data_IF_612060387195
#
_entry.id   IF_612060387195
#
_cell.length_a   1.000
_cell.length_b   1.000
_cell.length_c   1.000
_cell.angle_alpha   90.00
_cell.angle_beta   90.00
_cell.angle_gamma   90.00
#
_symmetry.space_group_name_H-M   'P 1'
#
loop_
_entity.id
_entity.type
_entity.pdbx_description
1 polymer ?
#
# COMPACT_ATOMS: atom_id res chain seq x y z
N UNK A 1 -7.18 -28.53 22.42
CA UNK A 1 -6.07 -28.50 21.17
C UNK A 1 -4.88 -29.70 21.79
N UNK A 2 -5.03 -30.93 21.16
CA UNK A 2 -4.14 -32.15 21.82
C UNK A 2 -2.79 -31.74 21.32
N UNK A 3 -2.00 -30.49 20.34
CA UNK A 3 -1.09 -30.22 19.84
C UNK A 3 0.09 -29.75 20.52
N UNK A 4 -0.06 -29.19 21.74
CA UNK A 4 0.43 -28.07 22.49
C UNK A 4 1.80 -28.79 22.92
N UNK A 5 3.00 -29.08 22.90
CA UNK A 5 4.03 -29.53 23.48
C UNK A 5 4.48 -28.84 24.81
N UNK A 6 4.62 -27.70 24.98
CA UNK A 6 5.19 -27.22 26.07
C UNK A 6 3.75 -26.00 26.86
N UNK A 7 2.89 -26.32 26.39
CA UNK A 7 1.73 -25.56 27.03
C UNK A 7 1.44 -24.06 26.50
N UNK A 8 2.85 -23.70 26.07
CA UNK A 8 2.72 -21.93 25.85
C UNK A 8 2.68 -21.84 24.27
N UNK A 9 2.07 -20.23 24.46
CA UNK A 9 1.95 -19.82 23.13
C UNK A 9 2.12 -18.31 23.13
N UNK A 10 2.10 -17.76 21.80
CA UNK A 10 2.30 -16.40 21.46
C UNK A 10 0.76 -16.09 20.80
N UNK A 11 0.44 -14.53 21.20
CA UNK A 11 -0.52 -14.32 21.06
C UNK A 11 -0.60 -13.24 20.14
N UNK A 12 -1.51 -13.33 18.48
CA UNK A 12 -1.76 -12.58 17.58
C UNK A 12 -3.14 -11.82 17.98
N UNK A 13 -3.44 -10.60 17.73
CA UNK A 13 -4.57 -9.94 17.66
C UNK A 13 -4.68 -9.24 16.40
N UNK A 14 -5.65 -8.77 15.98
CA UNK A 14 -5.56 -7.63 14.88
C UNK A 14 -7.16 -7.09 15.28
N UNK A 15 -7.91 -5.95 14.79
CA UNK A 15 -8.99 -5.22 15.28
C UNK A 15 -9.55 -4.55 14.34
N UNK A 16 -10.79 -4.95 13.51
CA UNK A 16 -11.58 -4.51 12.32
C UNK A 16 -12.96 -4.09 12.99
N UNK A 17 -12.89 -2.75 12.38
CA UNK A 17 -14.47 -2.31 12.09
C UNK A 17 -15.19 -3.32 11.06
N UNK A 18 -16.33 -3.77 11.20
CA UNK A 18 -17.42 -4.39 9.73
C UNK A 18 -18.39 -3.96 9.15
N UNK A 19 -19.12 -4.15 8.07
CA UNK A 19 -19.64 -3.33 7.76
C UNK A 19 -20.68 -3.03 8.38
N UNK A 20 -21.47 -3.07 9.35
CA UNK A 20 -22.06 -2.13 10.22
C UNK A 20 -21.39 -1.43 11.66
N UNK A 21 -20.18 -1.62 11.41
CA UNK A 21 -19.22 -0.75 12.57
C UNK A 21 -19.60 -1.28 13.44
N UNK A 22 -19.37 -2.27 13.77
CA UNK A 22 -19.15 -3.35 14.74
C UNK A 22 -17.49 -3.40 14.93
N UNK A 23 -17.05 -3.10 16.73
CA UNK A 23 -15.93 -3.10 16.40
C UNK A 23 -16.07 -5.01 16.78
N UNK A 24 -14.53 -5.48 16.09
CA UNK A 24 -14.33 -7.07 16.07
C UNK A 24 -12.65 -7.14 16.54
N UNK A 25 -12.13 -8.44 16.95
CA UNK A 25 -11.13 -8.39 16.62
C UNK A 25 -10.78 -10.20 16.86
N UNK A 26 -10.11 -10.67 15.68
CA UNK A 26 -9.51 -11.50 15.28
C UNK A 26 -8.24 -12.39 16.14
N UNK A 27 -8.63 -13.30 16.80
CA UNK A 27 -7.45 -14.07 17.83
C UNK A 27 -6.75 -14.82 17.20
N UNK A 28 -5.38 -14.78 17.37
CA UNK A 28 -4.78 -16.22 16.72
C UNK A 28 -3.85 -16.87 17.49
N UNK A 29 -3.58 -17.72 17.89
CA UNK A 29 -2.55 -18.78 18.31
C UNK A 29 -1.21 -19.36 17.58
N UNK A 30 0.14 -18.72 18.32
CA UNK A 30 1.44 -19.11 17.59
C UNK A 30 2.10 -20.16 18.55
N UNK A 31 2.31 -21.00 18.03
CA UNK A 31 3.25 -22.01 19.40
C UNK A 31 4.12 -22.91 18.24
N UNK A 32 4.99 -23.95 18.82
CA UNK A 32 5.04 -25.26 18.68
C UNK A 32 4.94 -26.52 19.04
N UNK A 33 4.51 -27.36 18.43
CA UNK A 33 4.19 -28.60 17.95
C UNK A 33 4.97 -29.45 18.45
N UNK A 34 4.68 -30.90 19.16
CA UNK A 34 5.29 -31.91 19.99
C UNK A 34 6.72 -31.74 19.00
N UNK A 35 6.49 -32.15 17.23
CA UNK A 35 7.62 -31.93 16.61
C UNK A 35 7.96 -30.96 16.33
N UNK A 36 8.40 -30.11 16.75
CA UNK A 36 8.90 -28.60 17.00
C UNK A 36 8.75 -28.34 15.29
N UNK A 37 7.50 -28.12 15.18
CA UNK A 37 6.94 -27.31 13.56
C UNK A 37 6.09 -26.22 14.53
N UNK A 38 6.24 -25.12 14.27
CA UNK A 38 5.38 -23.80 14.13
C UNK A 38 4.18 -24.27 13.50
N UNK A 39 3.19 -23.68 14.38
CA UNK A 39 1.53 -23.63 14.13
C UNK A 39 1.02 -22.44 14.62
N UNK A 40 0.52 -21.72 13.44
CA UNK A 40 -0.47 -20.96 13.36
C UNK A 40 -2.52 -21.72 13.82
N UNK A 41 -2.76 -21.16 14.82
CA UNK A 41 -4.20 -21.81 15.02
C UNK A 41 -5.08 -20.17 15.29
N UNK A 42 -6.00 -20.09 14.54
CA UNK A 42 -7.37 -18.76 14.35
C UNK A 42 -8.02 -19.27 15.30
N UNK A 43 -8.20 -19.04 16.38
CA UNK A 43 -9.03 -19.25 17.74
C UNK A 43 -10.40 -18.92 17.41
N UNK A 44 -10.61 -17.10 16.99
CA UNK A 44 -11.84 -16.95 16.82
C UNK A 44 -12.11 -15.33 16.72
N UNK A 45 -13.16 -14.85 16.01
CA UNK A 45 -13.60 -13.34 15.97
C UNK A 45 -14.12 -13.19 17.52
N UNK A 46 -13.96 -12.50 17.94
CA UNK A 46 -14.62 -11.60 19.25
C UNK A 46 -15.32 -10.20 18.63
N UNK A 47 -16.51 -10.48 19.30
CA UNK A 47 -17.51 -8.80 18.74
C UNK A 47 -17.04 -7.95 20.52
N UNK A 48 -16.60 -7.08 20.08
CA UNK A 48 -16.27 -5.88 21.45
C UNK A 48 -17.06 -4.61 21.02
N UNK A 49 -17.70 -4.73 22.34
CA UNK A 49 -18.25 -2.98 22.47
C UNK A 49 -18.23 -1.94 21.80
N UNK A 50 -16.44 -1.90 22.76
CA UNK A 50 -15.26 -0.95 22.33
C UNK A 50 -14.17 -1.46 22.40
N UNK A 51 -13.34 -0.37 21.72
CA UNK A 51 -11.63 -0.68 21.23
C UNK A 51 -11.19 -0.61 22.48
N UNK A 52 -11.21 -0.25 24.17
CA UNK A 52 -10.95 -0.07 24.98
C UNK A 52 -10.13 -1.19 25.15
N UNK A 53 -8.68 -1.27 25.74
CA UNK A 53 -7.97 -2.23 26.55
C UNK A 53 -8.55 -3.62 27.35
N UNK A 54 -9.41 -2.83 28.04
CA UNK A 54 -10.11 -3.51 28.96
C UNK A 54 -11.16 -4.21 28.12
N UNK A 55 -12.13 -3.95 27.26
CA UNK A 55 -12.42 -4.79 26.81
C UNK A 55 -12.24 -5.64 25.77
N UNK A 56 -10.95 -5.49 25.06
CA UNK A 56 -10.23 -6.04 24.07
C UNK A 56 -9.74 -7.14 25.18
N UNK A 57 -8.96 -7.18 26.68
CA UNK A 57 -8.30 -7.87 27.23
C UNK A 57 -9.68 -9.04 27.50
N UNK A 58 -10.37 -8.66 28.06
CA UNK A 58 -11.82 -9.07 28.76
C UNK A 58 -12.44 -10.42 27.75
N UNK A 59 -12.04 -9.76 26.35
CA UNK A 59 -12.98 -10.71 25.32
C UNK A 59 -11.70 -11.49 24.59
N UNK A 60 -10.49 -11.37 24.85
CA UNK A 60 -9.69 -12.32 24.95
C UNK A 60 -9.84 -13.34 25.93
N UNK A 61 -9.51 -13.06 27.33
CA UNK A 61 -9.81 -13.39 28.35
C UNK A 61 -10.36 -14.77 28.23
N UNK A 62 -12.04 -14.24 27.75
CA UNK A 62 -12.92 -15.21 27.91
C UNK A 62 -13.25 -16.35 26.88
N UNK A 63 -12.42 -15.50 25.68
CA UNK A 63 -12.29 -16.26 24.11
C UNK A 63 -11.46 -17.67 24.38
N UNK A 64 -10.24 -17.25 24.99
CA UNK A 64 -9.18 -18.04 26.03
C UNK A 64 -9.62 -19.19 26.33
N UNK A 65 -10.18 -18.68 27.29
CA UNK A 65 -11.13 -19.69 28.33
C UNK A 65 -11.69 -20.64 27.85
N UNK A 66 -12.94 -20.29 26.72
CA UNK A 66 -13.64 -21.39 26.06
C UNK A 66 -13.16 -22.20 25.12
N UNK A 67 -11.64 -22.35 25.34
CA UNK A 67 -10.54 -23.47 24.42
C UNK A 67 -9.97 -23.99 25.47
N UNK A 68 -10.00 -23.60 26.63
CA UNK A 68 -8.98 -24.49 28.26
C UNK A 68 -7.53 -23.50 27.38
N UNK A 69 -7.73 -22.48 27.24
CA UNK A 69 -6.19 -22.06 27.55
C UNK A 69 -6.44 -20.52 28.66
N UNK A 70 -4.73 -20.13 28.71
CA UNK A 70 -4.85 -18.81 29.76
C UNK A 70 -3.99 -17.99 29.03
N UNK A 71 -4.39 -16.44 29.63
CA UNK A 71 -3.45 -15.65 29.22
C UNK A 71 -1.77 -16.02 30.00
N UNK A 72 -1.76 -16.85 31.25
CA UNK A 72 -0.67 -17.46 32.07
C UNK A 72 0.48 -18.01 31.51
N UNK A 73 0.12 -18.78 30.39
CA UNK A 73 0.83 -19.33 29.14
C UNK A 73 0.95 -18.09 28.14
N UNK A 74 0.59 -17.38 27.94
CA UNK A 74 1.38 -16.80 26.52
C UNK A 74 2.72 -16.46 27.00
N UNK A 75 3.41 -16.10 26.07
CA UNK A 75 4.99 -15.93 25.91
C UNK A 75 5.41 -15.03 25.10
N UNK A 76 4.65 -14.37 23.68
CA UNK A 76 4.69 -13.07 23.05
C UNK A 76 3.36 -12.66 23.34
N UNK A 77 3.62 -12.13 22.42
CA UNK A 77 2.45 -10.77 21.60
C UNK A 77 2.48 -9.95 21.04
N UNK A 78 1.65 -10.26 19.65
CA UNK A 78 1.78 -9.31 18.63
C UNK A 78 0.40 -8.60 18.32
N UNK A 79 0.70 -7.31 18.16
CA UNK A 79 -0.59 -6.65 18.03
C UNK A 79 0.30 -4.98 17.06
N UNK A 80 -0.96 -4.63 16.50
CA UNK A 80 -0.79 -2.99 15.45
C UNK A 80 -0.06 -2.04 16.64
N UNK A 81 0.31 -0.77 16.28
CA UNK A 81 0.57 0.30 16.85
C UNK A 81 -0.55 1.05 17.35
N UNK A 82 -1.82 0.94 17.53
CA UNK A 82 -2.65 1.38 17.95
C UNK A 82 -2.67 1.51 19.89
N UNK A 83 -2.96 2.95 20.44
CA UNK A 83 -2.87 3.74 21.86
C UNK A 83 -3.28 2.65 22.70
N UNK A 84 -4.57 1.72 22.14
CA UNK A 84 -4.65 0.45 22.98
C UNK A 84 -4.54 -0.78 22.44
N UNK A 85 -3.81 -0.96 21.65
CA UNK A 85 -3.08 -2.16 21.77
C UNK A 85 -1.71 -1.88 22.53
N UNK A 86 -0.89 -1.07 21.98
CA UNK A 86 0.67 -0.53 22.43
C UNK A 86 0.90 0.50 23.54
N UNK A 87 0.06 1.22 24.17
CA UNK A 87 -0.03 1.99 24.94
C UNK A 87 1.03 1.04 26.36
N UNK A 88 1.70 2.42 26.66
CA UNK A 88 2.47 2.17 27.81
C UNK A 88 1.76 1.93 29.30
N UNK A 89 1.10 2.55 29.66
CA UNK A 89 -0.02 2.56 31.07
C UNK A 89 -1.04 1.72 30.76
N UNK A 90 -1.79 2.03 29.62
CA UNK A 90 -3.13 1.61 29.52
C UNK A 90 -3.35 0.48 28.53
N UNK A 91 -2.39 0.63 27.63
CA UNK A 91 -2.66 -0.64 26.04
C UNK A 91 -2.87 -1.57 26.71
N UNK A 92 -3.44 -2.55 25.83
CA UNK A 92 -3.64 -3.78 26.14
C UNK A 92 -2.12 -4.73 26.06
N UNK A 93 -0.91 -4.69 25.44
CA UNK A 93 0.19 -5.23 25.98
C UNK A 93 0.63 -4.84 27.57
N UNK A 94 0.00 -3.79 27.97
CA UNK A 94 0.78 -3.70 29.06
C UNK A 94 -0.43 -4.16 29.93
N UNK A 95 -1.68 -4.37 29.97
CA UNK A 95 -2.32 -4.71 30.75
C UNK A 95 -2.20 -6.64 31.19
N UNK A 96 -1.86 -7.09 30.13
CA UNK A 96 -1.16 -8.45 30.00
C UNK A 96 0.19 -8.92 30.31
N UNK A 97 1.04 -7.29 30.05
CA UNK A 97 2.49 -7.54 30.69
C UNK A 97 2.64 -7.49 32.29
N UNK A 98 1.36 -7.04 33.06
CA UNK A 98 1.24 -6.79 34.21
C UNK A 98 0.84 -8.04 34.76
N UNK A 99 -0.23 -8.90 34.37
CA UNK A 99 -0.60 -10.18 34.87
C UNK A 99 0.18 -11.33 34.48
N UNK A 100 1.30 -11.16 33.33
CA UNK A 100 2.28 -12.39 32.49
C UNK A 100 3.30 -11.86 32.23
N UNK A 101 4.87 -11.42 33.32
CA UNK A 101 5.64 -10.95 32.99
C UNK A 101 6.31 -11.63 31.91
N UNK A 102 6.04 -12.80 31.38
CA UNK A 102 7.03 -13.52 30.21
C UNK A 102 6.52 -13.40 28.83
N UNK A 103 5.25 -12.63 28.45
CA UNK A 103 4.13 -12.54 27.54
C UNK A 103 5.07 -11.25 26.63
N UNK A 104 6.08 -11.02 25.81
CA UNK A 104 6.84 -10.06 25.15
C UNK A 104 6.06 -9.62 24.62
N UNK A 105 6.13 -8.63 24.13
CA UNK A 105 5.26 -7.68 22.99
C UNK A 105 6.45 -7.52 21.91
N UNK A 106 6.01 -7.88 20.51
CA UNK A 106 6.58 -7.11 19.37
C UNK A 106 5.35 -6.48 18.81
N UNK A 107 5.99 -5.35 18.06
CA UNK A 107 4.91 -4.45 17.42
C UNK A 107 4.95 -5.07 15.98
N UNK A 108 3.82 -5.21 15.37
CA UNK A 108 3.66 -5.60 13.75
C UNK A 108 4.47 -4.72 13.31
N UNK A 109 5.88 -5.51 12.76
CA UNK A 109 6.99 -5.27 11.67
C UNK A 109 5.98 -4.66 10.26
N UNK A 110 4.94 -4.80 10.16
CA UNK A 110 4.26 -4.21 8.22
C UNK A 110 3.46 -3.23 8.68
N UNK A 111 3.13 -3.13 10.14
CA UNK A 111 2.57 -1.92 10.57
C UNK A 111 3.39 -0.60 10.86
N UNK A 112 4.52 -1.30 11.32
CA UNK A 112 6.13 -0.35 11.56
C UNK A 112 5.92 0.35 10.20
N UNK A 113 6.53 -0.29 9.23
CA UNK A 113 6.82 -0.49 7.75
C UNK A 113 5.49 0.88 7.42
N UNK A 114 4.34 0.23 7.39
CA UNK A 114 3.07 0.94 7.34
C UNK A 114 3.12 2.86 7.43
N UNK A 115 3.30 2.64 8.85
CA UNK A 115 3.39 4.16 9.64
C UNK A 115 5.12 4.82 8.70
N UNK A 116 5.88 4.05 8.58
CA UNK A 116 6.92 4.98 7.65
C UNK A 116 7.07 4.94 6.41
N UNK A 117 6.30 4.30 5.69
CA UNK A 117 5.57 5.41 4.32
C UNK A 117 4.72 6.23 4.42
N UNK A 118 3.61 6.13 5.43
CA UNK A 118 3.03 7.14 5.36
C UNK A 118 3.57 8.79 5.89
N UNK A 119 4.85 8.50 6.91
CA UNK A 119 5.05 9.76 7.20
C UNK A 119 5.84 10.50 6.49
N UNK A 120 6.66 9.58 5.77
CA UNK A 120 7.83 10.23 4.52
C UNK A 120 6.85 10.71 3.61
N UNK A 121 5.56 9.99 3.00
CA UNK A 121 5.23 10.42 2.08
C UNK A 121 4.40 11.81 2.07
N UNK A 122 4.11 11.87 3.48
CA UNK A 122 3.33 13.21 3.91
C UNK A 122 3.85 14.58 3.84
N UNK A 123 5.48 14.03 3.89
CA UNK A 123 6.71 15.39 3.70
C UNK A 123 7.08 15.67 2.31
N UNK A 124 6.57 14.72 1.57
CA UNK A 124 7.02 15.32 0.39
C UNK A 124 5.57 15.64 -0.74
N UNK A 125 6.13 16.54 -1.32
CA UNK A 125 4.51 17.04 -1.80
C UNK A 125 4.54 16.75 -3.74
N UNK A 126 5.71 15.93 -3.93
CA UNK A 126 5.33 15.46 -5.48
C UNK A 126 4.62 14.06 -5.39
N UNK A 127 5.02 13.29 -3.96
CA UNK A 127 4.82 11.64 -3.85
C UNK A 127 2.83 12.00 -3.35
N UNK A 128 2.60 13.41 -2.31
CA UNK A 128 1.24 13.47 -1.85
C UNK A 128 0.43 14.24 -3.02
N UNK A 129 0.94 14.85 -4.36
CA UNK A 129 0.31 15.21 -5.11
C UNK A 129 0.02 14.07 -6.33
N UNK A 130 0.99 13.23 -6.28
CA UNK A 130 0.64 11.90 -6.96
C UNK A 130 -0.55 11.13 -6.47
N UNK A 131 -0.71 11.25 -5.18
CA UNK A 131 -1.56 10.05 -4.30
C UNK A 131 -3.11 10.97 -4.50
N UNK A 132 -3.24 12.40 -4.15
CA UNK A 132 -4.22 12.95 -4.68
C UNK A 132 -4.62 13.33 -5.88
N UNK A 133 -4.23 13.08 -6.93
CA UNK A 133 -4.65 13.05 -8.36
C UNK A 133 -5.03 11.79 -8.44
N UNK A 134 -4.46 10.63 -8.49
CA UNK A 134 -5.02 9.25 -8.22
C UNK A 134 -6.24 9.11 -7.46
N UNK A 135 -6.57 9.64 -6.13
CA UNK A 135 -7.43 9.82 -5.71
C UNK A 135 -8.97 10.28 -6.60
N UNK A 136 -8.74 11.52 -6.65
CA UNK A 136 -9.56 12.08 -8.32
C UNK A 136 -9.70 11.60 -9.28
N UNK A 137 -8.48 10.87 -9.58
CA UNK A 137 -8.91 10.31 -10.81
C UNK A 137 -9.96 8.87 -10.83
N UNK A 138 -9.30 7.95 -9.39
CA UNK A 138 -10.25 6.82 -9.57
C UNK A 138 -11.91 7.48 -8.77
N UNK A 139 -11.99 8.79 -8.34
CA UNK A 139 -13.61 9.33 -7.98
C UNK A 139 -14.14 9.79 -9.62
N UNK A 140 -13.41 10.07 -10.41
CA UNK A 140 -14.11 10.75 -11.87
C UNK A 140 -14.73 9.23 -12.59
N UNK A 141 -13.36 8.33 -12.76
CA UNK A 141 -13.30 7.04 -13.52
C UNK A 141 -14.48 6.23 -12.81
N UNK A 142 -14.91 5.66 -11.17
CA UNK A 142 -15.28 5.05 -10.22
C UNK A 142 -16.39 5.63 -9.54
N UNK A 143 -17.21 6.77 -9.74
CA UNK A 143 -18.51 7.44 -9.32
C UNK A 143 -19.85 7.01 -10.05
N UNK A 144 -19.76 6.50 -10.61
CA UNK A 144 -20.76 6.03 -11.71
C UNK A 144 -20.44 4.19 -11.95
N UNK A 145 -21.58 3.37 -11.94
CA UNK A 145 -21.37 2.55 -12.86
C UNK A 145 -21.18 2.59 -14.27
N UNK A 146 -21.55 3.31 -14.96
CA UNK A 146 -21.77 3.82 -16.55
C UNK A 146 -20.50 3.94 -17.13
N UNK A 147 -19.77 4.49 -15.82
CA UNK A 147 -18.06 4.77 -16.23
C UNK A 147 -17.12 2.93 -15.65
N UNK A 148 -17.50 3.05 -14.71
CA UNK A 148 -16.93 1.60 -14.49
C UNK A 148 -17.07 0.69 -15.43
N UNK A 149 -18.22 0.55 -16.12
CA UNK A 149 -18.13 -0.41 -17.55
C UNK A 149 -18.03 0.18 -19.11
N UNK A 150 -17.55 1.46 -19.10
CA UNK A 150 -17.01 2.22 -20.13
C UNK A 150 -15.41 1.71 -19.68
N UNK A 151 -14.82 1.10 -18.39
CA UNK A 151 -13.67 1.29 -18.29
C UNK A 151 -13.28 -0.25 -18.41
N UNK A 152 -14.18 -1.15 -18.19
CA UNK A 152 -13.99 -2.28 -18.53
C UNK A 152 -14.13 -2.93 -19.88
N UNK A 153 -15.00 -2.38 -20.46
CA UNK A 153 -15.20 -2.02 -22.33
C UNK A 153 -13.70 -2.24 -23.03
N UNK A 154 -13.66 -0.65 -22.46
CA UNK A 154 -12.14 -0.05 -23.07
C UNK A 154 -10.79 -1.16 -22.46
N UNK A 155 -10.70 -1.51 -21.52
CA UNK A 155 -9.85 -2.83 -20.87
C UNK A 155 -9.77 -4.08 -21.87
N UNK A 156 -10.94 -4.37 -22.29
CA UNK A 156 -11.11 -5.55 -22.82
C UNK A 156 -10.83 -5.15 -24.15
N UNK A 157 -11.12 -3.87 -25.04
CA UNK A 157 -10.36 -4.18 -26.62
C UNK A 157 -8.77 -3.99 -25.97
N UNK A 158 -8.65 -3.17 -25.62
CA UNK A 158 -7.53 -3.04 -25.21
C UNK A 158 -6.55 -4.40 -25.09
N UNK A 159 -7.12 -5.34 -24.35
CA UNK A 159 -6.73 -6.40 -24.12
C UNK A 159 -6.75 -7.33 -25.07
N UNK A 160 -7.63 -7.57 -25.98
CA UNK A 160 -8.26 -7.80 -27.41
C UNK A 160 -6.90 -7.30 -28.27
N UNK A 161 -6.58 -6.32 -28.46
CA UNK A 161 -5.49 -6.10 -29.65
C UNK A 161 -4.44 -6.55 -29.48
N UNK A 162 -4.00 -6.10 -28.07
CA UNK A 162 -2.97 -6.61 -27.48
C UNK A 162 -2.03 -8.43 -27.71
N UNK A 163 -3.35 -9.20 -27.68
CA UNK A 163 -3.98 -10.56 -27.94
C UNK A 163 -3.58 -10.72 -29.30
N UNK A 164 -4.24 -10.20 -30.01
CA UNK A 164 -4.29 -9.73 -31.34
C UNK A 164 -2.89 -10.11 -32.10
N UNK A 165 -2.26 -8.74 -31.27
CA UNK A 165 -0.65 -8.70 -31.96
C UNK A 165 0.36 -9.27 -31.05
N UNK A 166 0.19 -10.36 -30.52
CA UNK A 166 0.96 -11.22 -29.95
C UNK A 166 2.02 -10.56 -28.69
N UNK A 167 1.41 -9.84 -28.27
CA UNK A 167 2.11 -8.82 -27.51
C UNK A 167 2.44 -9.18 -25.84
N UNK A 168 1.06 -10.11 -25.61
CA UNK A 168 0.67 -10.98 -24.62
C UNK A 168 0.10 -12.19 -24.54
N UNK A 169 0.59 -13.68 -23.28
CA UNK A 169 0.30 -14.66 -23.67
C UNK A 169 -1.10 -14.96 -22.75
N UNK A 170 -2.09 -15.99 -23.50
CA UNK A 170 -2.99 -16.06 -22.67
C UNK A 170 -2.75 -17.56 -21.68
N UNK A 171 -3.20 -16.99 -20.35
CA UNK A 171 -2.80 -18.37 -18.95
C UNK A 171 -3.98 -17.98 -17.77
N UNK A 172 -4.15 -18.68 -16.88
CA UNK A 172 -4.72 -18.92 -16.15
C UNK A 172 -4.12 -17.72 -14.91
N UNK A 173 -5.00 -16.48 -14.66
CA UNK A 173 -4.34 -16.00 -13.54
C UNK A 173 -3.85 -14.41 -14.45
N UNK A 174 -3.97 -14.96 -15.84
CA UNK A 174 -3.14 -13.95 -16.35
C UNK A 174 -4.25 -12.57 -16.62
N UNK A 175 -3.99 -11.28 -17.37
CA UNK A 175 -5.14 -10.52 -17.98
C UNK A 175 -6.09 -10.60 -17.54
N UNK A 176 -6.25 -10.20 -15.81
CA UNK A 176 -7.52 -10.23 -15.46
C UNK A 176 -8.17 -9.20 -15.18
N UNK A 177 -9.65 -9.11 -15.33
CA UNK A 177 -10.12 -7.67 -15.29
C UNK A 177 -9.63 -6.81 -13.86
N UNK A 178 -9.21 -5.45 -13.90
CA UNK A 178 -8.26 -4.65 -12.97
C UNK A 178 -9.92 -3.95 -12.72
N UNK A 179 -9.82 -3.66 -11.59
CA UNK A 179 -10.75 -2.71 -11.16
C UNK A 179 -9.49 -1.57 -10.37
N UNK A 180 -10.57 -0.03 -10.73
CA UNK A 180 -9.93 1.04 -10.20
C UNK A 180 -9.79 0.54 -8.36
N UNK A 181 -9.25 0.60 -7.53
CA UNK A 181 -8.95 0.04 -6.38
C UNK A 181 -8.48 1.45 -5.86
N UNK A 182 -9.56 2.27 -4.84
CA UNK A 182 -9.76 2.96 -4.20
C UNK A 182 -8.33 2.83 -2.92
N UNK A 183 -7.61 3.46 -2.89
CA UNK A 183 -6.49 2.79 -1.51
C UNK A 183 -7.31 3.54 -0.35
N UNK A 184 -6.98 2.59 0.54
CA UNK A 184 -7.40 2.75 2.03
C UNK A 184 -6.37 3.72 2.47
N UNK A 185 -6.81 4.41 3.28
CA UNK A 185 -6.14 5.75 4.05
C UNK A 185 -5.12 4.53 5.14
N UNK A 186 -5.30 3.77 5.30
CA UNK A 186 -4.84 2.65 6.67
C UNK A 186 -3.50 1.55 5.47
N UNK A 187 -3.68 1.12 4.43
CA UNK A 187 -2.17 -0.34 3.63
C UNK A 187 -1.92 0.58 2.68
N UNK A 188 -0.90 1.05 2.51
CA UNK A 188 0.24 1.27 1.28
C UNK A 188 0.21 0.40 0.72
N UNK A 189 0.55 -1.16 1.06
CA UNK A 189 -0.27 -2.17 0.12
C UNK A 189 -1.19 -2.00 -1.15
N UNK A 190 -2.12 -1.25 -0.30
CA UNK A 190 -3.16 -0.88 -1.55
C UNK A 190 -3.22 0.11 -2.47
N UNK A 191 -2.36 1.08 -1.77
CA UNK A 191 -1.65 2.14 -3.00
C UNK A 191 -0.54 1.77 -4.19
N UNK A 192 0.11 0.52 -3.50
CA UNK A 192 1.49 0.28 -4.41
C UNK A 192 0.06 -0.59 -6.01
N UNK A 193 -0.90 -1.20 -5.32
CA UNK A 193 -1.83 -2.05 -6.18
C UNK A 193 -2.81 -0.91 -7.17
N UNK A 194 -2.97 0.16 -6.64
CA UNK A 194 -3.51 1.40 -7.03
C UNK A 194 -2.57 1.56 -8.24
N UNK A 195 -1.41 2.45 -7.92
CA UNK A 195 -0.71 2.54 -8.89
C UNK A 195 -0.44 1.36 -10.16
N UNK A 196 -0.24 0.39 -9.65
CA UNK A 196 -0.17 -0.34 -10.56
C UNK A 196 -1.42 -0.77 -11.63
N UNK A 197 -2.58 -0.56 -10.72
CA UNK A 197 -3.71 -1.00 -12.15
C UNK A 197 -3.41 0.36 -13.04
N UNK A 198 -3.48 1.95 -12.28
CA UNK A 198 -3.41 2.44 -13.19
C UNK A 198 -1.93 3.03 -14.33
N UNK A 199 -1.57 2.60 -13.73
CA UNK A 199 -0.18 1.80 -15.06
C UNK A 199 -0.44 1.43 -16.21
N UNK A 200 -1.23 0.12 -15.69
CA UNK A 200 -1.79 -1.15 -16.54
C UNK A 200 -2.85 -0.47 -17.52
N UNK A 201 -3.68 0.07 -17.15
CA UNK A 201 -4.84 0.66 -17.23
C UNK A 201 -4.63 2.35 -17.80
N UNK A 202 -3.80 2.88 -18.11
CA UNK A 202 -3.40 4.02 -18.39
C UNK A 202 -4.12 4.28 -19.85
N UNK A 203 -4.00 3.68 -20.98
CA UNK A 203 -4.77 3.94 -22.04
C UNK A 203 -6.51 3.94 -22.30
N UNK A 204 -6.72 2.81 -21.27
CA UNK A 204 -8.50 2.70 -20.83
C UNK A 204 -8.87 4.15 -19.88
N UNK A 205 -8.11 4.20 -19.39
CA UNK A 205 -7.97 5.25 -18.02
C UNK A 205 -8.12 7.00 -19.03
N UNK A 206 -7.27 7.00 -20.38
CA UNK A 206 -7.59 7.46 -20.90
C UNK A 206 -8.60 8.28 -21.68
N UNK A 207 -9.01 6.90 -22.52
CA UNK A 207 -9.76 6.95 -23.43
C UNK A 207 -11.39 7.43 -22.66
N UNK A 208 -11.39 6.81 -21.78
CA UNK A 208 -12.50 7.11 -20.69
C UNK A 208 -12.66 8.27 -20.12
N UNK A 209 -11.55 9.32 -19.90
CA UNK A 209 -11.52 10.71 -19.37
C UNK A 209 -11.76 11.11 -21.04
N UNK A 210 -11.03 11.35 -22.13
CA UNK A 210 -11.65 11.90 -23.35
C UNK A 210 -13.00 11.90 -23.59
N UNK A 211 -13.42 10.35 -22.95
CA UNK A 211 -15.25 10.48 -23.81
C UNK A 211 -15.82 11.34 -22.38
N UNK A 212 -15.80 11.60 -21.50
CA UNK A 212 -15.89 12.25 -20.05
C UNK A 212 -16.04 13.67 -20.68
N UNK A 213 -14.47 14.06 -20.97
CA UNK A 213 -14.41 15.70 -21.73
C UNK A 213 -15.60 15.99 -22.70
N UNK A 214 -15.95 15.34 -23.63
CA UNK A 214 -16.87 15.45 -24.98
C UNK A 214 -17.88 15.37 -24.05
N UNK A 215 -18.44 14.35 -24.02
CA UNK A 215 -20.26 14.04 -23.58
C UNK A 215 -20.44 14.05 -21.67
N UNK A 216 -19.68 15.00 -21.33
CA UNK A 216 -19.82 14.78 -19.77
C UNK A 216 -21.43 16.05 -19.50
N UNK A 217 -22.01 15.72 -18.64
CA UNK A 217 -23.45 15.66 -18.38
C UNK A 217 -22.93 17.47 -17.69
N UNK A 218 -21.89 17.88 -16.85
CA UNK A 218 -21.94 19.26 -15.80
C UNK A 218 -20.44 19.49 -16.73
N UNK A 219 -20.45 20.96 -16.95
CA UNK A 219 -18.87 21.57 -16.97
C UNK A 219 -17.98 21.14 -16.30
N UNK A 220 -18.20 21.49 -15.19
CA UNK A 220 -17.47 20.74 -14.16
C UNK A 220 -16.96 19.23 -14.12
N UNK A 221 -17.72 17.89 -14.70
CA UNK A 221 -17.30 16.78 -14.67
C UNK A 221 -16.41 17.03 -16.11
N UNK A 222 -16.69 17.68 -16.81
CA UNK A 222 -15.93 17.83 -18.16
C UNK A 222 -14.15 18.79 -17.59
N UNK A 223 -14.82 19.84 -17.09
CA UNK A 223 -13.58 20.02 -17.28
C UNK A 223 -12.14 19.51 -15.98
N UNK A 224 -12.80 19.05 -14.93
CA UNK A 224 -12.56 17.55 -14.44
C UNK A 224 -11.57 16.65 -15.08
N UNK A 225 -12.43 16.34 -16.14
CA UNK A 225 -11.66 15.03 -17.28
C UNK A 225 -10.56 15.89 -17.82
N UNK A 226 -10.56 17.02 -18.59
CA UNK A 226 -9.33 17.80 -19.30
C UNK A 226 -8.74 18.45 -18.75
N UNK A 227 -8.68 18.34 -17.44
CA UNK A 227 -7.35 18.75 -16.18
C UNK A 227 -6.74 17.18 -16.16
N UNK A 228 -7.34 15.91 -15.64
CA UNK A 228 -7.03 14.76 -15.51
C UNK A 228 -5.53 14.48 -17.02
N UNK A 229 -6.44 14.75 -17.72
CA UNK A 229 -5.73 14.39 -18.87
C UNK A 229 -4.39 15.20 -19.01
N UNK A 230 -4.81 16.07 -18.73
CA UNK A 230 -3.51 17.83 -19.02
C UNK A 230 -2.12 16.73 -17.84
N UNK A 231 -2.92 16.86 -16.67
CA UNK A 231 -1.82 16.03 -15.36
C UNK A 231 -0.97 14.47 -16.02
N UNK A 232 -2.43 13.62 -16.35
CA UNK A 232 -1.87 12.54 -16.82
C UNK A 232 -0.84 12.51 -18.10
N UNK A 233 -0.88 13.40 -19.00
CA UNK A 233 -0.33 13.72 -20.30
C UNK A 233 1.28 14.23 -19.57
N UNK A 234 1.39 14.49 -18.66
CA UNK A 234 2.76 15.35 -17.77
C UNK A 234 3.60 14.28 -17.93
N UNK A 235 4.79 14.50 -18.03
CA UNK A 235 6.00 14.08 -17.74
C UNK A 235 6.61 13.69 -15.95
N UNK A 236 6.01 15.15 -15.55
CA UNK A 236 6.31 14.82 -14.20
C UNK A 236 5.33 13.60 -13.34
N UNK A 237 4.03 13.27 -13.96
CA UNK A 237 3.26 12.21 -13.43
C UNK A 237 3.92 11.15 -14.09
N UNK A 238 4.09 10.84 -15.07
CA UNK A 238 5.30 9.67 -15.53
C UNK A 238 6.03 9.09 -14.71
N UNK A 239 7.06 10.84 -13.92
CA UNK A 239 8.15 10.46 -13.55
C UNK A 239 8.01 9.57 -11.96
N UNK A 240 6.90 10.70 -11.05
CA UNK A 240 6.40 10.20 -10.02
C UNK A 240 5.99 8.84 -10.23
N UNK A 241 5.15 8.60 -11.18
CA UNK A 241 4.28 7.25 -10.94
C UNK A 241 5.62 5.85 -10.83
N UNK A 242 6.69 6.18 -12.08
CA UNK A 242 7.83 5.68 -12.11
C UNK A 242 8.58 5.07 -10.76
N UNK A 243 8.26 6.65 -10.20
CA UNK A 243 9.61 6.81 -8.63
C UNK A 243 8.67 5.85 -7.73
N UNK A 244 7.60 5.80 -7.62
CA UNK A 244 6.48 5.59 -6.68
C UNK A 244 6.65 3.92 -6.43
N UNK A 245 6.51 3.54 -8.04
CA UNK A 245 6.52 2.14 -8.59
C UNK A 245 7.62 1.43 -8.09
N UNK A 246 8.29 2.10 -8.42
CA UNK A 246 10.05 0.74 -7.96
C UNK A 246 9.94 0.92 -6.17
N UNK A 247 9.77 2.21 -5.70
CA UNK A 247 9.87 2.64 -4.12
C UNK A 247 8.77 1.51 -3.10
N UNK A 248 7.39 1.50 -3.95
CA UNK A 248 6.44 0.78 -3.19
C UNK A 248 6.55 -1.24 -3.86
N UNK A 249 6.98 -1.35 -5.12
CA UNK A 249 7.20 -2.29 -5.10
C UNK A 249 8.03 -3.18 -4.03
N UNK A 250 9.44 -2.71 -3.83
CA UNK A 250 10.15 -2.95 -2.95
C UNK A 250 10.27 -3.36 -1.26
N UNK A 251 9.09 -2.10 -1.35
CA UNK A 251 8.55 -2.22 -0.18
C UNK A 251 7.16 -3.24 0.23
N UNK A 252 6.51 -3.35 -1.15
CA UNK A 252 5.20 -3.50 -1.00
C UNK A 252 5.64 -5.88 -0.72
N UNK A 253 7.10 -5.90 -1.43
CA UNK A 253 7.78 -6.95 -1.32
C UNK A 253 8.02 -7.62 0.42
N UNK A 254 8.90 -6.76 0.85
CA UNK A 254 8.98 -6.44 2.34
C UNK A 254 7.75 -6.79 2.82
N UNK A 255 6.77 -5.81 3.10
CA UNK A 255 5.27 -6.10 3.45
C UNK A 255 5.03 -7.45 3.49
N UNK A 256 4.81 -8.20 2.54
CA UNK A 256 4.05 -9.74 2.13
C UNK A 256 4.80 -10.79 2.46
N UNK A 257 6.64 -10.31 2.39
CA UNK A 257 7.62 -11.55 2.97
C UNK A 257 6.94 -11.21 4.63
N UNK A 258 6.95 -10.18 5.60
CA UNK A 258 7.01 -10.61 6.99
C UNK A 258 5.46 -10.95 6.98
N UNK A 259 4.50 -11.14 6.53
CA UNK A 259 3.00 -11.87 6.47
C UNK A 259 3.21 -12.81 6.51
N UNK A 260 4.36 -13.96 6.25
CA UNK A 260 4.39 -15.20 5.87
C UNK A 260 4.00 -15.76 6.79
N UNK A 261 3.54 -17.18 7.60
CA UNK A 261 3.45 -17.71 8.52
C UNK A 261 4.23 -18.82 8.90
N UNK A 262 5.14 -18.70 8.36
CA UNK A 262 6.86 -19.05 8.50
C UNK A 262 7.65 -18.42 8.79
N UNK A 263 7.88 -17.24 8.92
CA UNK A 263 8.65 -15.52 9.87
C UNK A 263 8.55 -15.81 11.20
N UNK A 264 10.22 -15.21 11.36
CA UNK A 264 10.68 -15.00 12.57
C UNK A 264 11.62 -14.11 12.32
N UNK A 265 11.99 -13.28 13.84
CA UNK A 265 12.76 -12.19 14.38
C UNK A 265 13.73 -11.80 13.47
N UNK A 266 14.35 -13.30 13.24
CA UNK A 266 15.71 -13.22 12.95
C UNK A 266 15.46 -13.05 11.32
N UNK A 267 14.83 -13.50 10.74
CA UNK A 267 14.73 -13.81 9.58
C UNK A 267 14.20 -11.91 9.05
N UNK A 268 13.08 -11.77 9.77
CA UNK A 268 12.62 -10.00 9.65
C UNK A 268 13.26 -9.48 9.63
N UNK A 269 14.23 -9.20 10.19
CA UNK A 269 15.42 -8.42 10.05
C UNK A 269 16.24 -8.61 8.97
N UNK A 270 16.62 -9.66 8.73
CA UNK A 270 17.54 -9.65 7.45
C UNK A 270 16.55 -9.23 6.25
N UNK A 271 15.47 -9.01 6.46
CA UNK A 271 14.58 -8.80 5.23
C UNK A 271 14.51 -6.87 5.16
N UNK A 272 14.68 -6.64 6.30
CA UNK A 272 14.60 -5.50 6.48
C UNK A 272 15.86 -4.63 6.05
N UNK A 273 17.09 -5.59 6.45
CA UNK A 273 18.51 -4.90 6.33
C UNK A 273 18.36 -5.32 4.42
N UNK A 274 17.80 -6.05 3.59
CA UNK A 274 18.62 -6.41 2.57
C UNK A 274 17.49 -5.50 1.55
N UNK A 275 16.23 -4.98 2.41
CA UNK A 275 15.05 -4.03 1.64
C UNK A 275 15.95 -2.90 2.11
N UNK A 276 16.80 -2.47 2.54
CA UNK A 276 17.31 -1.09 2.89
C UNK A 276 18.46 -1.10 2.11
N UNK A 277 18.81 -1.88 1.71
CA UNK A 277 20.08 -2.07 0.86
C UNK A 277 19.48 -2.29 -0.56
N UNK A 278 18.66 -2.48 -1.01
CA UNK A 278 17.83 -2.53 -2.28
C UNK A 278 17.63 -0.92 -2.56
N UNK A 279 16.92 -0.09 -1.56
CA UNK A 279 16.82 0.80 -1.85
C UNK A 279 17.69 1.76 -1.86
N UNK A 280 19.03 1.90 -0.95
CA UNK A 280 20.28 2.63 -0.74
C UNK A 280 21.03 2.02 -2.35
N UNK A 281 20.69 1.07 -3.09
CA UNK A 281 21.11 0.99 -4.53
C UNK A 281 20.77 1.48 -5.48
N UNK A 282 19.15 1.38 -4.83
CA UNK A 282 17.99 2.12 -6.10
C UNK A 282 18.31 3.92 -6.17
N UNK A 283 18.80 4.51 -4.78
CA UNK A 283 19.19 5.76 -4.70
C UNK A 283 20.59 6.21 -5.31
N UNK A 284 21.23 5.08 -5.28
CA UNK A 284 22.90 5.49 -5.75
C UNK A 284 23.02 5.33 -7.02
N UNK A 285 22.47 4.09 -7.48
CA UNK A 285 23.15 4.08 -9.13
C UNK A 285 21.41 3.69 -9.92
N UNK A 286 20.19 3.79 -9.34
CA UNK A 286 18.89 3.83 -9.89
C UNK A 286 18.16 5.00 -11.01
N UNK A 287 19.48 6.15 -10.77
CA UNK A 287 18.48 6.63 -11.80
C UNK A 287 18.60 7.05 -12.93
N UNK A 288 19.43 5.85 -13.83
CA UNK A 288 19.29 6.02 -15.14
C UNK A 288 18.42 4.78 -15.56
N UNK A 289 18.15 3.56 -14.50
CA UNK A 289 16.97 2.88 -14.88
C UNK A 289 15.72 3.66 -14.63
N UNK A 290 15.19 4.40 -13.77
CA UNK A 290 14.19 5.30 -13.22
C UNK A 290 14.04 5.99 -14.94
N UNK A 291 15.25 6.81 -15.22
CA UNK A 291 14.80 7.59 -16.27
C UNK A 291 14.14 6.89 -17.66
N UNK A 292 15.21 5.65 -18.06
CA UNK A 292 14.86 5.02 -19.10
C UNK A 292 13.31 4.30 -18.96
N UNK A 293 13.24 3.88 -17.79
CA UNK A 293 11.45 3.35 -17.26
C UNK A 293 10.43 4.63 -17.98
N UNK A 294 10.68 5.72 -17.02
CA UNK A 294 10.12 6.61 -17.57
C UNK A 294 9.91 7.05 -19.30
N UNK A 295 10.89 7.29 -19.75
CA UNK A 295 10.69 7.79 -20.86
C UNK A 295 9.97 6.78 -22.36
N UNK A 296 10.41 4.96 -21.53
CA UNK A 296 10.02 4.13 -21.96
C UNK A 296 8.05 4.45 -22.32
N UNK A 297 7.58 4.73 -20.71
CA UNK A 297 6.44 4.54 -20.45
C UNK A 297 5.94 6.26 -21.23
N UNK A 298 6.53 7.07 -21.38
CA UNK A 298 6.54 8.09 -22.32
C UNK A 298 6.29 8.21 -23.79
N UNK A 299 6.66 7.37 -24.44
CA UNK A 299 6.73 7.12 -25.42
C UNK A 299 5.80 6.28 -25.81
N UNK A 300 5.36 5.50 -25.49
CA UNK A 300 4.81 4.24 -25.52
C UNK A 300 3.20 4.63 -25.21
N UNK A 301 2.96 6.14 -24.14
CA UNK A 301 1.80 6.73 -24.15
C UNK A 301 1.75 8.21 -24.76
N UNK A 302 2.81 8.23 -25.61
CA UNK A 302 2.64 9.89 -26.50
C UNK A 302 2.87 10.96 -25.82
N UNK A 303 3.54 10.56 -24.44
CA UNK A 303 3.99 11.59 -23.56
C UNK A 303 5.47 12.45 -24.06
N UNK A 304 5.04 13.64 -24.10
CA UNK A 304 6.26 14.42 -24.33
C UNK A 304 7.69 14.47 -23.37
N UNK A 305 8.71 13.73 -23.06
CA UNK A 305 9.97 13.95 -22.51
C UNK A 305 10.47 15.47 -22.76
N UNK A 306 11.00 15.99 -22.01
CA UNK A 306 11.71 17.21 -22.09
C UNK A 306 13.19 17.05 -21.97
N UNK A 307 14.05 18.28 -22.46
CA UNK A 307 15.82 17.71 -22.70
C UNK A 307 15.77 17.86 -21.16
N UNK A 308 16.74 17.12 -20.72
CA UNK A 308 17.51 17.20 -19.37
C UNK A 308 18.28 18.64 -19.22
N UNK A 309 19.08 18.60 -20.68
CA UNK A 309 19.62 20.10 -20.43
C UNK A 309 18.42 21.47 -20.32
N UNK A 310 17.19 21.42 -20.45
CA UNK A 310 16.48 22.54 -20.86
C UNK A 310 16.28 22.98 -19.42
N UNK A 311 15.96 24.56 -19.70
CA UNK A 311 15.38 25.16 -18.13
C UNK A 311 14.29 24.72 -17.73
N UNK A 312 14.22 24.56 -17.00
CA UNK A 312 12.99 23.91 -15.83
C UNK A 312 12.15 25.06 -15.37
N UNK A 313 11.02 25.57 -15.38
CA UNK A 313 10.41 26.58 -14.46
C UNK A 313 8.67 26.22 -13.91
N UNK A 314 8.55 25.91 -12.75
CA UNK A 314 7.42 25.38 -12.02
C UNK A 314 6.08 26.39 -13.01
N UNK A 315 5.01 25.63 -13.45
CA UNK A 315 3.94 26.24 -13.76
C UNK A 315 3.22 27.07 -12.77
N UNK A 316 2.61 27.96 -13.38
CA UNK A 316 1.64 28.76 -12.31
C UNK A 316 2.43 29.39 -11.38
N UNK A 317 3.39 30.27 -11.28
CA UNK A 317 4.83 30.51 -10.79
C UNK A 317 4.77 32.03 -11.31
N UNK A 318 5.33 33.14 -10.99
CA UNK A 318 6.00 34.64 -11.30
C UNK A 318 7.47 33.68 -11.66
N UNK A 319 7.75 34.32 -13.08
CA UNK A 319 9.32 33.71 -13.33
C UNK A 319 10.14 34.89 -12.35
N UNK A 320 9.81 35.58 -11.68
CA UNK A 320 10.39 37.10 -11.52
C UNK A 320 11.66 36.56 -10.82
N UNK A 321 11.37 35.94 -9.87
CA UNK A 321 12.44 35.22 -8.83
C UNK A 321 13.18 33.45 -8.77
N UNK A 322 12.50 33.16 -9.56
CA UNK A 322 13.20 31.82 -9.89
C UNK A 322 14.56 31.75 -10.11
N UNK A 323 15.33 30.87 -9.47
CA UNK A 323 16.73 30.20 -9.96
C UNK A 323 17.08 29.83 -11.15
N UNK A 324 17.60 29.93 -12.34
CA UNK A 324 17.34 28.82 -13.30
C UNK A 324 18.05 27.67 -13.45
N UNK A 325 16.82 26.34 -13.08
CA UNK A 325 17.28 25.57 -12.53
C UNK A 325 17.44 24.23 -14.07
N UNK A 326 18.28 23.56 -14.31
CA UNK A 326 17.70 22.38 -15.74
C UNK A 326 16.42 21.71 -15.34
N UNK A 327 15.90 20.63 -16.16
CA UNK A 327 15.38 19.78 -16.03
C UNK A 327 15.83 18.19 -14.92
N UNK A 328 16.94 18.01 -15.38
CA UNK A 328 18.35 17.27 -14.89
C UNK A 328 18.03 17.61 -13.05
N UNK A 329 18.43 19.33 -13.19
CA UNK A 329 18.21 19.25 -11.23
C UNK A 329 16.72 19.40 -10.68
N UNK A 330 16.00 19.70 -11.08
CA UNK A 330 14.47 19.29 -10.90
C UNK A 330 14.15 17.62 -10.55
N UNK A 331 14.52 17.50 -11.50
CA UNK A 331 13.88 15.51 -11.11
C UNK A 331 15.42 14.91 -10.64
N UNK A 332 16.27 14.80 -10.63
CA UNK A 332 17.37 14.53 -10.26
C UNK A 332 17.96 14.57 -8.97
N UNK A 333 18.08 15.78 -8.33
CA UNK A 333 18.11 16.34 -7.04
C UNK A 333 17.08 16.92 -6.21
N UNK A 334 16.16 17.30 -6.52
CA UNK A 334 14.78 17.84 -6.37
C UNK A 334 13.88 16.50 -5.84
N UNK A 335 13.75 15.74 -6.95
CA UNK A 335 12.61 15.14 -6.61
C UNK A 335 13.30 13.19 -6.41
N UNK A 336 14.41 12.87 -6.93
CA UNK A 336 14.90 11.42 -7.12
C UNK A 336 15.68 11.67 -5.60
N UNK A 337 16.22 12.77 -5.49
CA UNK A 337 17.24 12.20 -4.48
C UNK A 337 16.50 12.73 -2.82
N UNK A 338 15.38 13.15 -2.88
CA UNK A 338 14.82 13.79 -1.88
C UNK A 338 13.99 12.92 -1.43
N UNK A 339 13.18 11.88 -2.16
CA UNK A 339 12.50 11.25 -1.75
C UNK A 339 13.17 9.57 -1.49
#
# INVERSE_FOLDING_TARGET
MEEFKDDVFGLLVDESGDVSHKEQMGVVVRYVNKMGIVKERFVGVVHVQNTSSLSLKAGIDSLLAEHSLSLSKVRSQGYDGASNMQGKFNGLKTLILNENKCAYSIHCFSHQLQLTLVALARENNYVGDLFDEIGKLLNVVGSSCKRHDLLREKQAEKLREALNNDEIETGRGLNQQLAPIRAGDTRWGSHYKSLVNVSRMFDSIMDVLEIIELEGETSTIRNDATSRIAYLSSFNFAFTLQLMLNILGITHDLSQALQKKDQNIANAMDLVKTTKQQLETMRKDGWDTLMHKTSTFCEKHGISVPSMSDKWAPLGRPRRNVEERSYDFHYRIEIFYTI
#
